data_IF_420232691525
#
_entry.id   IF_420232691525
#
_cell.length_a   1.000
_cell.length_b   1.000
_cell.length_c   1.000
_cell.angle_alpha   90.00
_cell.angle_beta   90.00
_cell.angle_gamma   90.00
#
_symmetry.space_group_name_H-M   'P 1'
#
loop_
_entity.id
_entity.type
_entity.pdbx_description
1 polymer ?
#
# COMPACT_ATOMS: atom_id res chain seq x y z
N UNK A 1 5.82 11.16 -8.89
CA UNK A 1 6.81 10.16 -9.97
C UNK A 1 8.23 10.45 -9.71
N UNK A 2 8.86 9.47 -8.94
CA UNK A 2 10.53 9.64 -9.48
C UNK A 2 11.39 10.20 -10.90
N UNK A 3 11.91 10.69 -11.10
CA UNK A 3 12.72 11.60 -12.36
C UNK A 3 13.45 9.94 -12.89
N UNK A 4 13.02 9.70 -13.66
CA UNK A 4 13.78 8.38 -13.97
C UNK A 4 15.32 8.68 -14.76
N UNK A 5 15.39 9.84 -15.02
CA UNK A 5 16.80 10.48 -15.87
C UNK A 5 17.77 11.13 -14.83
N UNK A 6 16.93 11.13 -13.60
CA UNK A 6 17.95 11.11 -12.25
C UNK A 6 18.46 9.79 -10.89
N UNK A 7 19.43 9.69 -10.78
CA UNK A 7 20.32 8.35 -10.03
C UNK A 7 21.23 9.28 -8.51
N UNK A 8 19.75 9.44 -7.86
CA UNK A 8 20.38 9.89 -6.61
C UNK A 8 21.54 9.26 -5.98
N UNK A 9 22.58 9.09 -5.13
CA UNK A 9 23.13 8.16 -4.26
C UNK A 9 22.81 7.89 -3.19
N UNK A 10 21.93 6.68 -3.08
CA UNK A 10 21.65 6.14 -1.94
C UNK A 10 22.74 6.00 -0.70
N UNK A 11 21.73 6.28 0.14
CA UNK A 11 22.85 5.76 1.83
C UNK A 11 22.23 4.26 1.89
N UNK A 12 22.50 4.19 3.51
CA UNK A 12 22.20 2.31 4.18
C UNK A 12 20.85 2.70 4.46
N UNK A 13 19.95 4.24 5.02
CA UNK A 13 18.72 4.00 5.39
C UNK A 13 18.03 4.14 4.34
N UNK A 14 18.25 4.66 3.09
CA UNK A 14 17.32 4.74 1.77
C UNK A 14 17.48 3.11 1.71
N UNK A 15 18.00 2.97 1.10
CA UNK A 15 18.07 1.48 0.74
C UNK A 15 16.83 0.86 1.72
N UNK A 16 17.46 0.51 3.33
CA UNK A 16 16.63 0.20 4.03
C UNK A 16 14.74 0.37 3.73
N UNK A 17 14.90 1.66 3.51
CA UNK A 17 13.28 1.99 3.79
C UNK A 17 12.35 1.61 2.51
N UNK A 18 13.18 1.56 1.23
CA UNK A 18 12.70 1.25 0.04
C UNK A 18 12.58 -0.17 0.26
N UNK A 19 13.53 -1.21 1.08
CA UNK A 19 13.22 -2.50 1.19
C UNK A 19 11.79 -2.72 2.09
N UNK A 20 11.95 -1.84 2.75
CA UNK A 20 10.84 -2.09 3.62
C UNK A 20 9.69 -1.51 2.95
N UNK A 21 9.36 -0.47 1.97
CA UNK A 21 8.79 -0.51 1.58
C UNK A 21 7.84 -1.49 0.59
N UNK A 22 8.98 -1.92 -0.16
CA UNK A 22 8.80 -3.08 -1.15
C UNK A 22 8.32 -4.13 -0.62
N UNK A 23 8.57 -4.64 0.97
CA UNK A 23 8.23 -5.73 1.66
C UNK A 23 6.80 -5.85 1.79
N UNK A 24 6.43 -4.27 2.29
CA UNK A 24 4.84 -3.94 2.80
C UNK A 24 4.01 -4.66 1.31
N UNK A 25 4.73 -3.99 0.09
CA UNK A 25 3.61 -4.59 -1.21
C UNK A 25 3.50 -5.92 -0.80
N UNK A 26 4.60 -6.81 -1.10
CA UNK A 26 4.49 -7.98 -0.44
C UNK A 26 3.29 -8.72 0.48
N UNK A 27 3.76 -8.11 1.31
CA UNK A 27 2.65 -8.35 2.42
C UNK A 27 1.04 -8.25 2.83
N UNK A 28 0.94 -7.05 2.13
CA UNK A 28 -0.38 -6.71 1.64
C UNK A 28 -1.09 -7.67 0.07
N UNK A 29 0.15 -7.95 -0.42
CA UNK A 29 -0.72 -8.92 -2.07
C UNK A 29 -1.36 -10.66 -0.84
N UNK A 30 0.12 -11.36 -0.27
CA UNK A 30 -0.24 -12.47 0.58
C UNK A 30 -1.88 -12.13 1.43
N UNK A 31 -1.53 -11.05 2.21
CA UNK A 31 -2.93 -10.65 3.39
C UNK A 31 -3.92 -10.54 2.65
N UNK A 32 -4.00 -9.92 2.13
CA UNK A 32 -5.60 -9.34 0.96
C UNK A 32 -5.94 -10.27 0.52
N UNK A 33 -5.41 -11.65 0.24
CA UNK A 33 -5.40 -12.50 -0.50
C UNK A 33 -5.75 -13.33 0.83
N UNK A 34 -5.34 -13.88 1.57
CA UNK A 34 -6.09 -14.48 2.99
C UNK A 34 -7.24 -13.93 3.93
N UNK A 35 -7.43 -12.45 3.54
CA UNK A 35 -8.28 -11.98 4.42
C UNK A 35 -10.11 -12.44 4.83
N UNK A 36 -10.20 -13.59 3.70
CA UNK A 36 -11.59 -14.03 3.62
C UNK A 36 -11.21 -15.29 4.85
N UNK A 37 -10.68 -15.73 4.33
CA UNK A 37 -10.04 -17.21 5.09
C UNK A 37 -9.70 -17.10 6.57
N UNK A 38 -8.58 -16.22 6.82
CA UNK A 38 -8.11 -15.66 7.98
C UNK A 38 -8.00 -14.42 8.41
N UNK A 39 -9.34 -13.72 8.33
CA UNK A 39 -9.79 -12.44 8.46
C UNK A 39 -8.80 -11.88 9.66
N UNK A 40 -8.41 -11.94 10.84
CA UNK A 40 -8.01 -11.72 12.25
C UNK A 40 -6.70 -11.49 11.56
N UNK A 41 -5.67 -12.36 11.46
CA UNK A 41 -4.66 -12.98 10.82
C UNK A 41 -4.34 -11.83 9.89
N UNK A 42 -4.96 -12.12 8.76
CA UNK A 42 -4.88 -10.58 7.28
C UNK A 42 -4.80 -9.54 7.72
N UNK A 43 -5.99 -9.33 8.38
CA UNK A 43 -6.26 -7.45 9.06
C UNK A 43 -4.88 -7.29 9.71
N UNK A 44 -4.16 -7.61 11.25
CA UNK A 44 -2.98 -7.38 11.62
C UNK A 44 -2.04 -7.58 10.50
N UNK A 45 -1.51 -8.30 9.84
CA UNK A 45 -0.91 -8.85 8.42
C UNK A 45 -0.99 -7.42 7.41
N UNK A 46 -2.17 -7.33 6.93
CA UNK A 46 -2.37 -5.93 6.54
C UNK A 46 -1.95 -4.39 6.89
N UNK A 47 -2.07 -4.35 8.30
CA UNK A 47 -1.52 -3.32 8.77
C UNK A 47 -0.50 -3.24 9.19
N UNK A 48 0.11 -4.20 9.15
CA UNK A 48 1.72 -4.39 8.66
C UNK A 48 2.39 -4.15 8.05
N UNK A 49 1.72 -4.34 6.91
CA UNK A 49 2.13 -3.82 4.98
C UNK A 49 1.58 -2.53 5.56
N UNK A 50 0.86 -1.88 5.63
CA UNK A 50 0.64 -0.76 5.49
C UNK A 50 1.38 0.16 6.66
N UNK A 51 2.04 -0.25 7.34
CA UNK A 51 3.07 0.46 8.28
C UNK A 51 4.26 0.35 7.90
N UNK A 52 4.63 -0.68 6.89
CA UNK A 52 5.72 -0.93 6.10
C UNK A 52 5.79 0.33 5.52
N UNK A 53 4.57 0.07 4.51
CA UNK A 53 5.01 1.15 3.50
C UNK A 53 3.99 2.45 3.88
N UNK A 54 3.64 3.01 5.14
CA UNK A 54 3.69 4.63 5.23
C UNK A 54 5.23 4.85 5.80
N UNK A 55 5.76 4.37 6.40
CA UNK A 55 6.81 4.73 7.54
C UNK A 55 7.81 4.75 6.64
N UNK A 56 7.72 4.42 4.99
CA UNK A 56 9.42 4.57 4.62
C UNK A 56 8.67 5.02 2.79
N UNK A 57 7.62 6.17 3.09
CA UNK A 57 7.01 6.60 2.45
C UNK A 57 7.83 7.42 1.10
N UNK A 58 8.13 7.15 0.22
CA UNK A 58 8.41 8.31 -0.94
C UNK A 58 8.08 8.77 -1.78
N UNK A 59 7.49 9.97 -1.76
CA UNK A 59 6.21 10.77 -2.24
C UNK A 59 7.22 12.08 -2.28
N UNK A 60 6.91 13.09 -3.88
CA UNK A 60 7.67 14.38 -3.47
C UNK A 60 6.50 15.23 -2.53
N UNK A 61 5.39 15.14 -2.89
CA UNK A 61 4.07 16.02 -2.35
C UNK A 61 3.87 15.90 -1.33
N UNK A 62 4.02 16.34 -0.23
CA UNK A 62 4.21 16.94 1.36
C UNK A 62 2.50 16.00 1.74
N UNK A 63 1.58 17.01 0.67
CA UNK A 63 0.06 16.35 1.41
C UNK A 63 -0.57 15.27 1.57
N UNK A 64 0.10 14.66 0.42
CA UNK A 64 -0.04 12.99 0.13
C UNK A 64 0.56 12.21 0.32
N UNK A 65 1.69 12.80 0.85
CA UNK A 65 2.55 11.76 2.15
C UNK A 65 2.21 11.68 3.46
N UNK A 66 2.08 12.89 3.61
CA UNK A 66 1.06 12.76 4.94
C UNK A 66 -0.10 12.28 5.01
N UNK A 67 -1.45 12.41 4.23
CA UNK A 67 -2.40 12.02 4.36
C UNK A 67 -2.10 10.34 3.89
N UNK A 68 -1.34 9.79 3.50
CA UNK A 68 -1.40 8.39 3.68
C UNK A 68 -0.73 8.01 5.08
N UNK A 69 0.06 8.50 5.64
CA UNK A 69 0.81 8.52 6.85
C UNK A 69 0.17 8.80 8.27
N UNK A 70 -0.99 9.69 7.98
CA UNK A 70 -1.95 9.86 9.05
C UNK A 70 -3.19 8.64 8.96
N UNK A 71 -3.46 8.31 7.35
CA UNK A 71 -4.63 7.22 7.83
C UNK A 71 -3.46 6.03 8.05
N UNK A 72 -2.78 5.60 7.65
CA UNK A 72 -2.30 4.10 8.26
C UNK A 72 -2.23 4.36 10.02
N UNK A 73 -1.64 5.87 10.47
CA UNK A 73 -1.89 6.08 11.78
C UNK A 73 -3.18 5.81 13.12
N UNK A 74 -4.00 6.54 12.39
CA UNK A 74 -5.57 6.54 12.51
C UNK A 74 -5.85 4.92 12.41
N UNK A 75 -5.30 3.87 11.36
CA UNK A 75 -5.89 2.80 11.44
C UNK A 75 -5.26 2.35 12.54
N UNK A 76 -3.86 2.16 12.90
CA UNK A 76 -3.33 1.40 14.05
C UNK A 76 -4.10 2.16 15.04
N UNK A 77 -4.07 3.46 15.68
CA UNK A 77 -4.95 3.61 16.23
C UNK A 77 -6.23 3.42 16.87
N UNK A 78 -7.29 3.09 15.38
CA UNK A 78 -8.63 2.28 15.70
C UNK A 78 -8.51 0.93 15.74
N UNK A 79 -7.18 0.35 15.68
CA UNK A 79 -7.19 -0.92 16.09
C UNK A 79 -6.57 -1.64 17.31
N UNK A 80 -6.17 -0.38 18.07
CA UNK A 80 -5.50 -0.52 19.50
C UNK A 80 -7.41 -0.38 20.62
N UNK A 81 -7.79 0.51 19.80
CA UNK A 81 -9.42 0.85 20.25
C UNK A 81 -10.47 -0.40 20.32
N UNK A 82 -9.89 -1.38 19.31
CA UNK A 82 -11.05 -2.23 18.65
C UNK A 82 -12.06 -2.12 17.77
N UNK A 83 -11.52 -1.08 16.92
CA UNK A 83 -12.66 -0.31 15.76
C UNK A 83 -12.28 -1.29 14.52
N UNK A 84 -12.29 -2.65 14.76
CA UNK A 84 -11.35 -3.40 13.53
C UNK A 84 -11.62 -2.79 12.36
N UNK A 85 -12.82 -2.56 11.64
CA UNK A 85 -13.27 -2.33 10.50
C UNK A 85 -12.87 -0.70 9.70
N UNK A 86 -13.08 0.02 10.81
CA UNK A 86 -12.07 1.40 10.95
C UNK A 86 -10.54 1.26 10.68
N UNK A 87 -9.91 -0.01 10.97
CA UNK A 87 -8.75 -0.20 11.09
C UNK A 87 -8.74 -0.84 9.72
N UNK A 88 -8.93 -1.42 9.28
CA UNK A 88 -8.78 -2.25 7.74
C UNK A 88 -8.78 -0.70 6.98
N UNK A 89 -10.21 -0.50 6.78
CA UNK A 89 -10.44 0.94 6.21
C UNK A 89 -8.92 2.16 5.66
N UNK A 90 -8.77 2.54 7.21
CA UNK A 90 -7.71 3.33 7.20
C UNK A 90 -6.17 2.65 6.17
N UNK A 91 -6.63 1.37 6.84
CA UNK A 91 -4.90 0.60 5.97
C UNK A 91 -4.93 0.60 4.65
N UNK A 92 -6.39 -0.24 3.96
CA UNK A 92 -6.88 0.15 2.57
C UNK A 92 -6.71 1.19 1.76
N UNK A 93 -7.19 2.33 2.41
CA UNK A 93 -6.58 4.19 1.78
C UNK A 93 -5.28 4.42 1.23
N UNK A 94 -4.29 3.31 2.27
CA UNK A 94 -2.96 3.92 1.96
C UNK A 94 -2.51 3.02 0.87
N UNK A 95 -3.00 1.48 1.14
CA UNK A 95 -2.52 0.29 -0.13
C UNK A 95 -2.97 0.72 -1.55
N UNK A 96 -4.27 1.60 -1.53
CA UNK A 96 -4.81 1.80 -2.54
C UNK A 96 -4.49 2.75 -3.17
N UNK A 97 -4.34 3.85 -2.51
CA UNK A 97 -3.77 5.38 -3.17
C UNK A 97 -2.02 5.14 -3.11
N UNK A 98 -1.24 4.51 -2.72
CA UNK A 98 0.14 3.77 -3.16
C UNK A 98 -0.04 2.84 -4.42
N UNK A 99 -0.98 2.09 -4.39
CA UNK A 99 -1.10 0.88 -5.84
C UNK A 99 -1.93 2.53 -7.25
N UNK A 100 -2.52 3.19 -6.98
CA UNK A 100 -2.99 4.18 -7.66
C UNK A 100 -1.34 5.05 -8.37
N UNK A 101 -0.89 5.76 -7.17
CA UNK A 101 0.41 6.40 -7.82
C UNK A 101 1.47 5.47 -8.34
N UNK A 102 1.45 4.20 -7.96
CA UNK A 102 2.29 3.15 -8.98
C UNK A 102 2.25 2.67 -9.98
N UNK A 103 0.80 2.87 -10.49
CA UNK A 103 0.00 3.23 -12.17
C UNK A 103 0.70 3.58 -12.51
N UNK A 104 1.44 5.15 -12.25
CA UNK A 104 1.97 5.78 -13.39
C UNK A 104 3.56 5.33 -13.74
N UNK A 105 3.96 4.23 -12.55
CA UNK A 105 5.46 3.93 -13.16
C UNK A 105 5.19 2.69 -13.55
N UNK A 106 4.37 1.86 -13.41
CA UNK A 106 4.09 0.47 -14.98
C UNK A 106 3.00 0.48 -15.12
N UNK A 107 2.29 0.78 -15.38
CA UNK A 107 1.12 1.27 -16.17
C UNK A 107 0.13 0.09 -16.16
N UNK A 108 0.60 -0.92 -15.10
CA UNK A 108 -0.41 -2.07 -15.05
C UNK A 108 -1.59 -2.11 -15.10
N UNK A 109 -2.30 -3.00 -16.12
CA UNK A 109 -4.20 -3.03 -16.35
C UNK A 109 -4.65 -2.50 -15.30
N UNK A 110 -5.69 -1.94 -14.81
CA UNK A 110 -6.48 -2.00 -13.46
C UNK A 110 -6.26 -1.52 -12.28
N UNK A 111 -4.55 -0.97 -12.14
CA UNK A 111 -4.28 -0.58 -11.13
C UNK A 111 -4.76 0.40 -10.78
N UNK A 112 -4.81 1.53 -11.35
CA UNK A 112 -4.98 2.73 -11.29
C UNK A 112 -6.25 2.62 -11.26
N UNK A 113 -7.64 1.84 -10.75
CA UNK A 113 -8.74 1.65 -10.18
C UNK A 113 -8.86 0.65 -8.61
N UNK A 114 -7.49 0.33 -8.44
CA UNK A 114 -7.63 -0.04 -6.97
C UNK A 114 -7.92 0.51 -5.60
N UNK A 115 -8.05 2.08 -5.52
CA UNK A 115 -8.53 2.64 -5.03
C UNK A 115 -9.94 2.26 -4.79
N UNK A 116 -10.92 2.42 -5.87
CA UNK A 116 -12.17 1.73 -5.96
C UNK A 116 -12.25 0.45 -6.10
N UNK A 117 -11.49 -0.35 -5.89
CA UNK A 117 -11.57 -2.12 -5.69
C UNK A 117 -11.48 -1.51 -3.86
N UNK A 118 -10.29 -1.15 -3.25
CA UNK A 118 -10.41 -1.63 -2.06
C UNK A 118 -11.39 -0.55 -1.12
N UNK A 119 -11.33 0.24 -1.60
CA UNK A 119 -13.41 0.78 -1.32
C UNK A 119 -14.27 -0.05 -1.13
N UNK A 120 -14.41 -1.18 -2.29
CA UNK A 120 -15.40 -1.81 -2.49
C UNK A 120 -15.19 -3.12 -1.52
N UNK A 121 -13.67 -3.72 -1.21
CA UNK A 121 -13.59 -4.46 -0.70
C UNK A 121 -13.99 -4.19 0.76
N UNK A 122 -13.34 -3.00 1.00
CA UNK A 122 -14.18 -2.47 3.01
C UNK A 122 -15.79 -2.50 2.89
N UNK A 123 -16.04 -1.68 2.37
CA UNK A 123 -17.59 -2.00 2.27
C UNK A 123 -18.19 -3.30 1.94
N UNK A 124 -17.68 -4.36 1.11
CA UNK A 124 -18.47 -5.45 1.07
C UNK A 124 -17.84 -6.23 2.33
N UNK A 125 -16.86 -6.10 3.19
CA UNK A 125 -16.66 -6.38 4.21
C UNK A 125 -17.35 -6.21 5.72
N UNK A 126 -17.52 -4.82 5.73
CA UNK A 126 -18.55 -3.95 6.63
C UNK A 126 -19.94 -4.91 6.59
N UNK A 127 -20.62 -4.93 5.39
CA UNK A 127 -21.54 -4.87 5.65
C UNK A 127 -21.68 -6.82 5.32
N UNK A 128 -21.21 -7.91 5.77
CA UNK A 128 -20.85 -9.14 5.52
C UNK A 128 -21.16 -9.88 4.23
N UNK A 129 -20.57 -8.93 3.34
CA UNK A 129 -20.90 -9.53 1.68
C UNK A 129 -19.99 -10.33 1.25
N UNK A 130 -19.93 -11.16 1.67
CA UNK A 130 -18.97 -12.41 2.08
C UNK A 130 -18.37 -12.92 0.50
N UNK A 131 -19.36 -13.61 -0.32
CA UNK A 131 -19.21 -13.71 -1.33
C UNK A 131 -18.33 -12.29 -2.64
N UNK A 132 -18.74 -11.01 -2.53
CA UNK A 132 -18.41 -9.83 -2.92
C UNK A 132 -16.80 -9.55 -2.26
N UNK A 133 -16.65 -9.93 -1.17
CA UNK A 133 -15.58 -9.83 -0.05
C UNK A 133 -14.51 -10.42 -0.72
N UNK A 134 -14.94 -12.03 -1.15
CA UNK A 134 -13.96 -12.81 -1.94
C UNK A 134 -13.35 -12.82 -3.02
N UNK A 135 -14.23 -11.84 -4.36
CA UNK A 135 -13.55 -12.08 -5.26
C UNK A 135 -12.96 -10.60 -5.22
N UNK A 136 -12.84 -9.83 -4.48
CA UNK A 136 -12.80 -8.67 -4.53
C UNK A 136 -11.31 -8.52 -4.11
N UNK A 137 -10.99 -9.77 -2.55
CA UNK A 137 -10.04 -9.98 -2.29
C UNK A 137 -9.02 -10.51 -2.92
N UNK A 138 -9.60 -11.30 -4.08
CA UNK A 138 -8.73 -12.25 -5.23
C UNK A 138 -8.14 -11.22 -6.27
N UNK A 139 -9.16 -9.89 -6.56
CA UNK A 139 -8.92 -9.09 -7.29
C UNK A 139 -7.53 -8.20 -6.76
N UNK A 140 -7.73 -7.85 -6.17
CA UNK A 140 -7.19 -6.29 -5.00
C UNK A 140 -5.66 -7.29 -4.85
N UNK A 141 -5.90 -8.33 -4.18
CA UNK A 141 -4.44 -8.83 -3.81
C UNK A 141 -3.94 -9.56 -5.32
N UNK A 142 -4.40 -9.96 -6.07
CA UNK A 142 -3.04 -10.33 -7.16
C UNK A 142 -3.06 -9.05 -7.91
N UNK A 143 -3.99 -7.40 -8.13
CA UNK A 143 -3.09 -6.62 -8.77
C UNK A 143 -1.97 -6.00 -7.36
N UNK A 144 -1.83 -6.35 -6.31
CA UNK A 144 -0.72 -5.83 -5.32
C UNK A 144 0.05 -6.72 -5.41
N UNK A 145 0.24 -7.88 -6.25
CA UNK A 145 1.24 -9.39 -5.88
C UNK A 145 1.40 -8.80 -7.10
N UNK A 146 0.94 -8.70 -8.51
CA UNK A 146 1.71 -8.18 -9.59
C UNK A 146 2.57 -6.74 -9.64
N UNK A 147 2.22 -6.06 -9.12
CA UNK A 147 2.64 -4.49 -8.22
C UNK A 147 3.94 -4.81 -7.51
N UNK A 148 3.92 -5.93 -6.55
CA UNK A 148 4.60 -6.47 -5.70
C UNK A 148 6.03 -6.82 -6.46
N UNK A 149 5.57 -7.83 -7.49
CA UNK A 149 6.52 -8.49 -8.60
C UNK A 149 7.34 -7.56 -9.55
N UNK A 150 7.05 -6.55 -9.70
CA UNK A 150 7.09 -5.55 -11.07
C UNK A 150 7.97 -4.30 -9.84
N UNK A 151 7.43 -4.20 -8.85
CA UNK A 151 8.60 -3.06 -7.56
C UNK A 151 10.19 -3.75 -7.77
N UNK A 152 10.18 -5.45 -7.32
CA UNK A 152 10.85 -5.92 -7.03
C UNK A 152 12.12 -6.50 -7.80
N UNK A 153 11.60 -6.02 -9.33
CA UNK A 153 12.40 -6.46 -10.55
C UNK A 153 13.29 -4.57 -11.23
N UNK A 154 12.71 -3.79 -10.67
CA UNK A 154 13.32 -2.49 -10.91
C UNK A 154 14.44 -2.37 -9.75
N UNK A 155 14.97 -1.75 -10.23
CA UNK A 155 16.92 -0.99 -9.32
C UNK A 155 16.42 0.11 -7.85
N UNK A 156 16.57 -0.45 -6.80
CA UNK A 156 16.04 0.30 -5.83
C UNK A 156 16.10 1.92 -5.87
N UNK A 157 17.09 2.67 -6.18
CA UNK A 157 17.22 4.17 -6.55
C UNK A 157 16.01 4.89 -7.20
N UNK A 158 15.06 4.13 -7.92
CA UNK A 158 13.65 4.10 -8.50
C UNK A 158 12.50 4.64 -7.70
N UNK A 159 12.82 4.15 -6.50
CA UNK A 159 11.97 4.48 -5.69
C UNK A 159 12.07 5.78 -4.77
N UNK A 160 13.05 6.38 -4.50
CA UNK A 160 14.09 7.74 -4.11
C UNK A 160 13.41 9.12 -5.01
N UNK A 161 14.07 8.71 -6.16
CA UNK A 161 13.80 9.70 -7.12
C UNK A 161 15.13 10.95 -6.88
N UNK A 162 14.84 11.98 -7.42
CA UNK A 162 15.24 13.23 -6.87
C UNK A 162 14.78 13.69 -5.41
N UNK A 163 16.14 13.71 -4.42
CA UNK A 163 15.85 14.59 -3.33
C UNK A 163 15.87 15.95 -3.49
N UNK A 164 16.10 16.57 -4.30
CA UNK A 164 16.05 17.85 -4.47
C UNK A 164 14.20 18.40 -4.77
N UNK A 165 13.57 18.01 -4.78
CA UNK A 165 12.21 17.68 -5.22
C UNK A 165 10.96 17.60 -4.37
N UNK A 166 11.85 16.88 -3.20
CA UNK A 166 10.86 16.53 -1.64
C UNK A 166 10.22 18.25 -1.38
N UNK A 167 8.91 18.49 -1.20
CA UNK A 167 8.45 19.47 -0.63
C UNK A 167 8.96 19.50 0.84
N UNK A 168 9.44 20.45 1.55
CA UNK A 168 9.80 20.60 3.00
C UNK A 168 8.30 20.71 4.07
#
# INVERSE_FOLDING_TARGET
MADPHIESPMDIWDKLTVIIYRTGFVIAAFSILALTWYPQQAQIAVLVAATCCASSLHIYLKHFRLTFQFATWLALLCALLGWHELALGGALVTLGGLCFKEYFCFRVPLLNLQPAFVAALWFAWVFEGSWIALILSLIVGGLLLILAVQKWRMPLHFDIGDKTKYQI
#
